data_IF_720021482656
#
_entry.id   IF_720021482656
#
_cell.length_a   1.000
_cell.length_b   1.000
_cell.length_c   1.000
_cell.angle_alpha   90.00
_cell.angle_beta   90.00
_cell.angle_gamma   90.00
#
_symmetry.space_group_name_H-M   'P 1'
#
loop_
_entity.id
_entity.type
_entity.pdbx_description
1 polymer ?
#
# COMPACT_ATOMS: atom_id res chain seq x y z
N UNK A 1 9.79 -4.01 -12.05
CA UNK A 1 8.67 -5.20 -12.70
C UNK A 1 7.07 -4.55 -12.23
N UNK A 2 6.21 -4.41 -13.52
CA UNK A 2 4.50 -4.15 -13.66
C UNK A 2 4.20 -5.07 -12.79
N UNK A 3 4.84 -6.21 -12.08
CA UNK A 3 3.66 -7.28 -11.75
C UNK A 3 3.19 -6.63 -9.82
N UNK A 4 4.09 -6.23 -9.71
CA UNK A 4 3.65 -5.95 -8.28
C UNK A 4 3.50 -4.63 -8.33
N UNK A 5 3.40 -3.58 -9.49
CA UNK A 5 2.17 -2.44 -9.20
C UNK A 5 0.99 -2.94 -9.44
N UNK A 6 0.98 -3.69 -10.47
CA UNK A 6 -0.26 -4.30 -10.72
C UNK A 6 -1.21 -4.93 -8.90
N UNK A 7 -0.12 -5.83 -8.65
CA UNK A 7 -1.27 -6.19 -7.22
C UNK A 7 -0.98 -5.24 -6.33
N UNK A 8 -0.67 -4.00 -6.22
CA UNK A 8 -0.66 -2.89 -5.27
C UNK A 8 -1.75 -2.09 -5.70
N UNK A 9 -1.88 -1.75 -6.93
CA UNK A 9 -3.07 -1.33 -7.71
C UNK A 9 -4.38 -2.50 -7.71
N UNK A 10 -4.81 -3.88 -7.34
CA UNK A 10 -5.52 -4.11 -7.09
C UNK A 10 -6.27 -4.29 -5.61
N UNK A 11 -5.27 -4.30 -5.04
CA UNK A 11 -5.55 -3.90 -3.53
C UNK A 11 -6.17 -2.42 -3.28
N UNK A 12 -5.54 -1.15 -3.80
CA UNK A 12 -6.43 -0.07 -3.61
C UNK A 12 -7.92 -0.29 -4.43
N UNK A 13 -7.88 -1.04 -5.53
CA UNK A 13 -9.19 -1.12 -5.98
C UNK A 13 -10.15 -2.17 -4.84
N UNK A 14 -10.00 -2.61 -4.08
CA UNK A 14 -11.05 -3.26 -3.48
C UNK A 14 -11.74 -1.96 -2.64
N UNK A 15 -11.06 -0.77 -2.44
CA UNK A 15 -11.27 0.51 -1.62
C UNK A 15 -11.86 1.51 -2.39
N UNK A 16 -11.29 1.60 -3.45
CA UNK A 16 -11.63 2.74 -4.83
C UNK A 16 -12.37 2.14 -6.16
N UNK A 17 -13.17 2.15 -6.68
CA UNK A 17 -13.46 1.77 -8.09
C UNK A 17 -12.35 2.47 -9.69
N UNK A 18 -11.90 1.74 -10.16
CA UNK A 18 -10.88 2.10 -10.69
C UNK A 18 -10.70 3.17 -11.96
N UNK A 19 -12.23 3.80 -11.91
CA UNK A 19 -12.41 4.97 -12.49
C UNK A 19 -12.77 6.39 -11.75
N UNK A 20 -12.41 5.92 -10.20
CA UNK A 20 -12.33 7.04 -9.44
C UNK A 20 -11.81 8.39 -9.33
N UNK A 21 -11.74 9.53 -9.35
CA UNK A 21 -11.48 10.52 -9.22
C UNK A 21 -11.09 10.92 -8.07
N UNK A 22 -9.39 10.94 -7.68
CA UNK A 22 -8.78 10.64 -6.33
C UNK A 22 -8.67 12.36 -5.51
N UNK A 23 -8.75 13.34 -6.99
CA UNK A 23 -9.00 14.46 -6.35
C UNK A 23 -10.17 14.77 -5.41
N UNK A 24 -11.78 13.91 -5.56
CA UNK A 24 -12.24 14.17 -4.63
C UNK A 24 -12.38 12.88 -3.58
N UNK A 25 -11.14 12.44 -3.13
CA UNK A 25 -11.23 11.77 -1.95
C UNK A 25 -9.94 12.57 -1.45
N UNK A 26 -10.28 12.84 0.23
CA UNK A 26 -9.90 13.79 1.14
C UNK A 26 -8.82 13.10 1.71
N UNK A 27 -7.15 14.33 1.74
CA UNK A 27 -6.30 13.56 1.86
C UNK A 27 -6.24 13.08 3.16
N UNK A 28 -6.93 12.80 4.51
CA UNK A 28 -7.25 11.42 5.61
C UNK A 28 -7.79 10.23 5.11
N UNK A 29 -8.62 10.42 4.01
CA UNK A 29 -8.95 8.85 3.12
C UNK A 29 -8.07 8.04 2.58
N UNK A 30 -7.16 9.34 1.58
CA UNK A 30 -6.26 8.71 1.80
C UNK A 30 -4.72 7.81 2.50
N UNK A 31 -4.45 9.11 3.36
CA UNK A 31 -3.42 8.13 4.02
C UNK A 31 -4.09 7.48 5.07
N UNK A 32 -5.42 7.08 5.29
CA UNK A 32 -5.81 5.81 6.04
C UNK A 32 -5.53 5.04 5.14
N UNK A 33 -5.68 5.08 3.90
CA UNK A 33 -5.84 3.77 2.74
C UNK A 33 -4.02 3.81 2.83
N UNK A 34 -2.99 4.44 2.90
CA UNK A 34 -1.80 4.07 2.41
C UNK A 34 -1.31 3.43 4.19
N UNK A 35 -1.90 4.31 5.06
CA UNK A 35 -1.14 3.91 6.64
C UNK A 35 -1.97 2.03 6.43
N UNK A 36 -2.78 1.98 5.96
CA UNK A 36 -3.33 0.55 5.80
C UNK A 36 -2.97 -0.52 5.08
N UNK A 37 -2.35 0.05 3.96
CA UNK A 37 -2.15 -1.28 3.12
C UNK A 37 -0.14 -1.14 3.45
N UNK A 38 0.24 -0.27 4.12
CA UNK A 38 1.72 -0.20 4.52
C UNK A 38 1.69 -0.73 5.88
N UNK A 39 0.63 -0.91 6.78
CA UNK A 39 1.07 -1.94 8.36
C UNK A 39 0.00 -3.20 7.94
N UNK A 40 -0.11 -3.62 6.53
CA UNK A 40 -0.97 -4.54 6.71
C UNK A 40 0.59 -5.53 6.47
N UNK A 41 0.59 -7.08 6.91
CA UNK A 41 1.15 -7.96 7.08
C UNK A 41 1.17 -8.40 5.51
N UNK A 42 2.15 -8.86 4.86
CA UNK A 42 2.25 -9.70 3.52
C UNK A 42 2.83 -11.00 3.40
N UNK A 43 2.52 -11.79 2.98
CA UNK A 43 2.46 -13.44 3.10
C UNK A 43 3.78 -13.36 2.36
N UNK A 44 4.11 -12.59 1.28
CA UNK A 44 5.34 -12.66 0.70
C UNK A 44 6.30 -12.05 1.28
N UNK A 45 6.26 -11.24 2.36
CA UNK A 45 7.62 -10.53 3.59
C UNK A 45 7.29 -11.35 4.45
N UNK A 46 6.68 -12.80 4.68
CA UNK A 46 6.70 -13.49 5.63
C UNK A 46 5.91 -13.39 6.69
N UNK A 47 4.55 -12.42 6.18
CA UNK A 47 3.94 -11.81 7.00
C UNK A 47 4.23 -10.23 7.62
N UNK A 48 5.50 -9.98 7.27
CA UNK A 48 5.70 -8.70 7.90
C UNK A 48 5.25 -7.65 6.99
N UNK A 49 4.87 -6.66 7.56
CA UNK A 49 4.23 -5.57 7.16
C UNK A 49 5.19 -4.75 5.77
N UNK A 50 5.04 -4.28 4.84
CA UNK A 50 6.11 -3.56 4.02
C UNK A 50 6.77 -2.21 4.24
N UNK A 51 6.06 -1.40 5.48
CA UNK A 51 6.62 -0.30 6.34
C UNK A 51 7.82 -0.69 7.22
N UNK A 52 7.26 -2.32 7.56
CA UNK A 52 8.12 -2.57 8.60
C UNK A 52 9.97 -3.36 7.68
N UNK A 53 9.44 -3.94 6.75
CA UNK A 53 10.52 -4.25 6.19
C UNK A 53 11.65 -3.07 5.74
N UNK A 54 11.00 -2.00 4.93
CA UNK A 54 11.43 -0.76 4.00
C UNK A 54 12.26 0.17 5.25
N UNK A 55 11.74 0.21 6.47
CA UNK A 55 12.78 0.77 7.66
C UNK A 55 13.77 -0.07 8.27
N UNK A 56 13.64 -1.77 8.09
CA UNK A 56 14.70 -2.28 8.62
C UNK A 56 15.68 -1.98 7.25
N UNK A 57 15.70 -2.30 6.21
CA UNK A 57 16.66 -1.77 4.95
C UNK A 57 17.29 -0.39 5.08
N UNK A 58 16.18 0.51 5.30
CA UNK A 58 16.76 1.81 5.28
C UNK A 58 17.70 1.66 6.43
N UNK A 59 17.33 1.45 7.68
CA UNK A 59 18.41 1.65 9.04
C UNK A 59 19.73 0.36 8.77
N UNK A 60 19.56 -0.18 7.71
CA UNK A 60 20.80 -1.23 7.66
C UNK A 60 21.66 -0.79 6.26
N UNK A 61 21.78 0.36 5.96
CA UNK A 61 21.94 1.04 5.01
C UNK A 61 23.00 2.18 5.24
#
# INVERSE_FOLDING_TARGET
MRGLNEHTNGLIRRFYPKAMDFSQVSHRKIAKLEYTLNTRGRKSLGYSSPNKVFLTHLLAA
#
